data_IF_803041318883
#
_entry.id   IF_803041318883
#
_cell.length_a   1.000
_cell.length_b   1.000
_cell.length_c   1.000
_cell.angle_alpha   90.00
_cell.angle_beta   90.00
_cell.angle_gamma   90.00
#
_symmetry.space_group_name_H-M   'P 1'
#
loop_
_entity.id
_entity.type
_entity.pdbx_description
1 polymer ?
#
# COMPACT_ATOMS: atom_id res chain seq x y z
N UNK A 1 11.77 5.08 -0.01
CA UNK A 1 10.61 5.46 0.59
C UNK A 1 10.58 6.76 1.42
N UNK A 2 10.92 7.39 2.02
CA UNK A 2 10.85 8.47 3.05
C UNK A 2 11.19 9.64 2.21
N UNK A 3 12.01 10.23 1.30
CA UNK A 3 11.43 10.97 0.08
C UNK A 3 10.46 11.60 -0.80
N UNK A 4 9.48 9.83 -1.33
CA UNK A 4 8.60 9.99 -1.78
C UNK A 4 7.09 9.92 -1.13
N UNK A 5 7.35 9.92 -0.23
CA UNK A 5 6.19 9.83 1.36
C UNK A 5 6.09 11.73 1.50
N UNK A 6 7.36 12.09 1.52
CA UNK A 6 7.40 14.13 2.17
C UNK A 6 7.40 14.51 0.89
N UNK A 7 7.38 14.38 -0.28
CA UNK A 7 7.19 14.84 -1.76
C UNK A 7 5.69 14.73 -1.61
N UNK A 8 4.90 13.75 -1.67
CA UNK A 8 3.59 13.73 -1.80
C UNK A 8 2.92 14.29 -0.32
N UNK A 9 3.42 14.04 0.59
CA UNK A 9 2.25 15.07 1.47
C UNK A 9 2.66 16.46 1.08
N UNK A 10 4.49 17.32 0.45
CA UNK A 10 4.58 18.43 0.46
C UNK A 10 3.04 18.46 -1.32
N UNK A 11 3.12 17.85 -1.93
CA UNK A 11 2.23 17.96 -3.04
C UNK A 11 0.86 18.16 -2.91
N UNK A 12 0.42 16.98 -2.00
CA UNK A 12 -1.05 16.90 -1.48
C UNK A 12 -1.67 17.97 -0.90
N UNK A 13 -0.41 18.83 0.20
CA UNK A 13 -1.12 19.69 0.98
C UNK A 13 -1.36 20.93 -0.08
N UNK A 14 -0.43 21.41 -0.97
CA UNK A 14 -0.78 21.99 -2.15
C UNK A 14 -1.94 21.96 -2.61
N UNK A 15 -2.10 20.86 -3.57
CA UNK A 15 -2.72 20.28 -4.18
C UNK A 15 -4.50 20.18 -3.54
N UNK A 16 -4.37 19.88 -2.42
CA UNK A 16 -5.94 19.95 -1.28
C UNK A 16 -6.03 21.44 -1.22
N UNK A 17 -5.79 22.16 -1.32
CA UNK A 17 -5.38 23.80 -1.35
C UNK A 17 -6.05 24.66 -2.62
N UNK A 18 -5.75 23.91 -3.29
CA UNK A 18 -6.73 23.75 -4.68
C UNK A 18 -8.52 23.33 -4.47
N UNK A 19 -9.29 24.73 -5.34
CA UNK A 19 -10.86 23.78 -5.30
C UNK A 19 -11.33 23.34 -6.04
N UNK A 20 -10.52 22.93 -7.08
CA UNK A 20 -10.91 21.87 -7.63
C UNK A 20 -10.02 20.97 -8.57
N UNK A 21 -9.90 19.88 -8.95
CA UNK A 21 -8.60 19.21 -9.45
C UNK A 21 -9.01 19.24 -11.13
N UNK A 22 -7.96 19.65 -11.98
CA UNK A 22 -8.05 20.36 -13.22
C UNK A 22 -8.66 19.47 -14.53
N UNK A 23 -8.74 18.40 -14.07
CA UNK A 23 -9.05 16.94 -15.06
C UNK A 23 -10.56 16.37 -14.23
N UNK A 24 -10.85 16.72 -13.05
CA UNK A 24 -12.10 15.94 -12.65
C UNK A 24 -13.27 17.43 -11.77
N UNK A 25 -13.98 16.98 -11.72
CA UNK A 25 -15.39 17.97 -11.01
C UNK A 25 -15.24 18.09 -9.86
N UNK A 26 -14.39 16.74 -9.22
CA UNK A 26 -14.61 16.79 -7.29
C UNK A 26 -13.38 16.37 -7.22
N UNK A 27 -12.59 16.36 -6.07
CA UNK A 27 -11.96 15.21 -5.45
C UNK A 27 -12.57 14.20 -4.89
N UNK A 28 -12.06 12.98 -5.04
CA UNK A 28 -12.95 11.77 -4.53
C UNK A 28 -11.96 11.07 -3.53
N UNK A 29 -12.27 12.05 -1.88
CA UNK A 29 -11.26 12.05 -1.14
C UNK A 29 -11.86 10.97 -0.39
N UNK A 30 -11.25 9.74 0.31
CA UNK A 30 -12.09 8.24 0.93
C UNK A 30 -12.77 8.73 2.19
N UNK A 31 -13.92 8.93 2.24
CA UNK A 31 -14.60 9.17 3.28
C UNK A 31 -14.79 8.00 4.57
N UNK A 32 -14.18 7.17 4.48
CA UNK A 32 -14.17 5.97 5.41
C UNK A 32 -12.84 6.31 6.08
N UNK A 33 -12.96 7.11 7.47
CA UNK A 33 -11.59 7.31 8.47
C UNK A 33 -11.38 6.56 9.30
N UNK A 34 -12.45 5.36 9.47
CA UNK A 34 -12.59 4.45 10.35
C UNK A 34 -11.03 3.24 10.54
N UNK A 35 -10.61 3.61 11.29
CA UNK A 35 -9.56 2.84 11.88
C UNK A 35 -9.84 1.83 12.93
N UNK A 36 -9.96 0.70 11.79
CA UNK A 36 -10.49 -0.35 12.33
C UNK A 36 -9.29 -1.37 13.59
N UNK A 37 -9.54 -2.01 14.41
CA UNK A 37 -8.71 -2.82 14.85
C UNK A 37 -8.02 -3.30 13.70
N UNK A 38 -8.80 -4.26 12.68
CA UNK A 38 -8.41 -5.12 12.11
C UNK A 38 -7.17 -4.07 10.81
N UNK A 39 -7.66 -2.93 10.71
CA UNK A 39 -6.70 -2.49 9.83
C UNK A 39 -5.28 -1.90 9.96
N UNK A 40 -5.41 -1.76 11.42
CA UNK A 40 -4.42 -1.27 12.65
C UNK A 40 -3.09 -2.94 12.83
N UNK A 41 -3.99 -4.22 12.74
CA UNK A 41 -3.20 -5.38 13.17
C UNK A 41 -2.63 -5.55 11.80
N UNK A 42 -3.47 -5.82 10.86
CA UNK A 42 -2.93 -6.14 9.50
C UNK A 42 -1.99 -4.64 9.08
N UNK A 43 -1.89 -3.85 9.03
CA UNK A 43 -0.79 -2.86 8.62
C UNK A 43 0.04 -3.21 9.59
N UNK A 44 0.17 -3.45 10.65
CA UNK A 44 1.25 -4.24 11.53
C UNK A 44 2.57 -5.19 11.12
N UNK A 45 1.28 -6.49 10.99
CA UNK A 45 2.15 -7.47 10.52
C UNK A 45 2.58 -7.33 9.22
N UNK A 46 2.24 -6.53 8.08
CA UNK A 46 2.03 -6.61 6.95
C UNK A 46 3.80 -5.31 6.32
N UNK A 47 3.61 -4.66 7.45
CA UNK A 47 4.90 -3.89 7.50
C UNK A 47 6.23 -4.73 8.31
N UNK A 48 5.95 -5.90 9.43
CA UNK A 48 6.86 -6.36 10.05
C UNK A 48 7.12 -7.31 8.78
N UNK A 49 6.32 -8.11 7.98
CA UNK A 49 6.85 -9.44 7.14
C UNK A 49 7.27 -8.31 5.97
N UNK A 50 7.30 -6.88 5.69
CA UNK A 50 8.34 -5.94 4.85
C UNK A 50 9.60 -6.33 5.68
N UNK A 51 9.86 -5.51 6.67
CA UNK A 51 10.31 -5.04 7.05
C UNK A 51 11.69 -6.39 7.03
N UNK A 52 11.11 -7.51 7.48
CA UNK A 52 12.02 -8.89 7.84
C UNK A 52 12.46 -9.21 6.22
N UNK A 53 11.43 -8.92 4.90
CA UNK A 53 11.74 -9.43 4.16
C UNK A 53 13.02 -8.97 3.46
N UNK A 54 13.02 -7.40 3.96
CA UNK A 54 14.04 -6.48 3.24
C UNK A 54 13.72 -6.03 1.69
N UNK A 55 12.29 -6.36 1.31
CA UNK A 55 12.11 -5.57 0.12
C UNK A 55 10.60 -5.04 0.30
N UNK A 56 11.09 -3.76 -0.39
CA UNK A 56 9.85 -2.53 -0.71
C UNK A 56 8.96 -3.30 -1.66
N UNK A 57 7.44 -3.34 -1.29
CA UNK A 57 6.58 -3.99 -2.56
C UNK A 57 6.38 -3.27 -3.69
N UNK A 58 6.47 -2.33 -4.21
CA UNK A 58 6.10 -1.70 -5.19
C UNK A 58 7.53 -2.20 -6.35
N UNK A 59 8.76 -2.01 -5.43
CA UNK A 59 9.94 -2.42 -6.54
C UNK A 59 10.24 -4.16 -6.21
N UNK A 60 9.30 -4.63 -5.79
CA UNK A 60 9.10 -6.18 -5.54
C UNK A 60 8.47 -6.43 -6.29
N UNK A 61 7.14 -5.53 -6.81
CA UNK A 61 6.13 -6.47 -7.75
C UNK A 61 7.38 -6.20 -9.80
N UNK A 62 7.84 -4.98 -9.58
CA UNK A 62 9.00 -4.60 -10.81
C UNK A 62 9.97 -5.73 -10.57
N UNK A 63 10.61 -6.22 -9.67
CA UNK A 63 11.85 -7.11 -9.81
C UNK A 63 11.50 -8.47 -9.70
N UNK A 64 9.75 -8.54 -9.68
CA UNK A 64 9.20 -10.10 -9.97
C UNK A 64 9.52 -10.65 -11.60
N UNK A 65 9.76 -9.55 -12.02
CA UNK A 65 10.28 -9.82 -14.10
C UNK A 65 11.42 -9.94 -14.00
N UNK A 66 12.34 -10.01 -13.13
CA UNK A 66 13.94 -10.57 -12.60
C UNK A 66 14.15 -11.84 -12.64
N UNK A 67 13.20 -12.14 -12.43
CA UNK A 67 12.86 -13.75 -11.88
C UNK A 67 13.25 -14.69 -11.00
N UNK A 68 13.62 -13.60 -9.78
CA UNK A 68 14.55 -13.82 -8.33
C UNK A 68 13.17 -15.04 -7.65
N UNK A 69 13.82 -16.20 -7.62
CA UNK A 69 12.63 -17.33 -6.88
C UNK A 69 12.50 -16.56 -5.32
N UNK A 70 13.36 -15.86 -4.35
CA UNK A 70 12.67 -15.80 -3.50
C UNK A 70 11.48 -14.47 -3.34
N UNK A 71 11.42 -13.63 -4.52
CA UNK A 71 10.66 -12.29 -4.45
C UNK A 71 9.33 -13.11 -5.04
N UNK A 72 9.49 -14.05 -5.62
CA UNK A 72 8.39 -15.30 -6.01
C UNK A 72 7.52 -15.78 -4.86
N UNK A 73 8.42 -16.23 -4.27
CA UNK A 73 8.18 -16.78 -2.70
C UNK A 73 7.24 -15.44 -2.30
N UNK A 74 7.95 -14.99 -1.83
CA UNK A 74 7.18 -13.13 -0.87
C UNK A 74 5.85 -13.01 -2.10
N UNK A 75 5.77 -12.72 -3.17
CA UNK A 75 4.74 -12.85 -3.63
C UNK A 75 3.18 -13.68 -3.32
N UNK A 76 4.06 -14.68 -3.55
CA UNK A 76 2.79 -15.89 -3.64
C UNK A 76 1.99 -15.87 -1.53
N UNK A 77 3.37 -15.63 -1.43
CA UNK A 77 2.67 -15.52 0.24
C UNK A 77 2.03 -14.35 0.71
N UNK A 78 2.06 -13.19 -0.16
CA UNK A 78 1.53 -12.34 -0.29
C UNK A 78 -0.21 -12.21 -0.52
N UNK A 79 -0.42 -13.43 -1.78
CA UNK A 79 -1.38 -13.82 -2.44
C UNK A 79 -1.66 -14.38 -1.66
N UNK A 80 -1.76 -15.54 -1.16
CA UNK A 80 -2.34 -16.28 -0.21
C UNK A 80 -2.86 -15.74 0.69
N UNK A 81 -2.26 -14.80 1.42
CA UNK A 81 -2.54 -14.19 2.76
C UNK A 81 -3.70 -13.50 2.54
N UNK A 82 -3.79 -12.25 1.38
CA UNK A 82 -4.78 -11.71 1.15
C UNK A 82 -6.17 -12.72 0.73
N UNK A 83 -6.12 -14.18 0.18
CA UNK A 83 -6.95 -14.49 -0.22
C UNK A 83 -7.74 -15.89 1.21
N UNK A 84 -6.89 -15.69 1.88
CA UNK A 84 -7.33 -16.40 3.26
C UNK A 84 -7.98 -15.49 3.86
N UNK A 85 -7.54 -14.17 4.04
CA UNK A 85 -8.10 -12.70 4.90
C UNK A 85 -9.53 -12.76 4.21
N UNK A 86 -9.74 -12.75 2.53
CA UNK A 86 -10.71 -12.43 2.15
C UNK A 86 -11.71 -13.52 2.59
N UNK A 87 -11.52 -14.71 2.63
CA UNK A 87 -12.35 -16.02 2.67
C UNK A 87 -12.87 -16.28 4.16
N UNK A 88 -11.86 -15.47 5.27
CA UNK A 88 -12.01 -15.40 6.57
C UNK A 88 -13.24 -14.24 6.79
N UNK A 89 -13.24 -13.19 5.78
CA UNK A 89 -14.25 -12.20 6.04
C UNK A 89 -15.34 -12.07 4.74
N UNK A 90 -15.64 -12.81 4.38
CA UNK A 90 -16.46 -12.98 3.32
C UNK A 90 -17.76 -13.88 3.96
#
# INVERSE_FOLDING_TARGET
>A
MGGAVLFNIVTFHFVLKQRHPLLAPSFSLPTRKDITKELVIGSAIFGLGWGLAGFCPAPALVSAVTGKVPIIVWLASVVVGMKVYKQLYS
#
